data_IF_429388462124
#
_entry.id   IF_429388462124
#
_cell.length_a   1.000
_cell.length_b   1.000
_cell.length_c   1.000
_cell.angle_alpha   90.00
_cell.angle_beta   90.00
_cell.angle_gamma   90.00
#
_symmetry.space_group_name_H-M   'P 1'
#
loop_
_entity.id
_entity.type
_entity.pdbx_description
1 polymer ?
#
# COMPACT_ATOMS: atom_id res chain seq x y z
N UNK A 1 3.25 -5.71 9.66
CA UNK A 1 3.40 -5.74 8.09
C UNK A 1 4.50 -7.15 8.43
N UNK A 2 3.69 -7.85 7.41
CA UNK A 2 3.98 -9.10 6.65
C UNK A 2 4.58 -9.35 5.01
N UNK A 3 5.99 -9.70 5.12
CA UNK A 3 6.09 -9.90 3.96
C UNK A 3 6.77 -10.88 3.74
N UNK A 4 6.09 -11.72 2.23
CA UNK A 4 6.85 -13.01 2.12
C UNK A 4 8.19 -13.50 1.77
N UNK A 5 8.66 -14.77 2.32
CA UNK A 5 10.14 -14.39 2.37
C UNK A 5 11.08 -13.99 0.69
N UNK A 6 10.19 -14.59 -0.32
CA UNK A 6 10.78 -14.12 -0.98
C UNK A 6 10.60 -12.77 -1.80
N UNK A 7 9.96 -11.96 -1.61
CA UNK A 7 9.70 -10.50 -1.01
C UNK A 7 10.68 -9.76 -0.63
N UNK A 8 10.64 -10.26 0.41
CA UNK A 8 11.54 -9.69 1.67
C UNK A 8 13.27 -9.91 0.87
N UNK A 9 13.29 -10.89 0.62
CA UNK A 9 14.99 -11.20 -0.17
C UNK A 9 14.88 -9.79 -1.02
N UNK A 10 13.97 -9.51 -2.08
CA UNK A 10 14.41 -8.55 -2.89
C UNK A 10 14.51 -7.26 -2.69
N UNK A 11 13.45 -6.92 -1.59
CA UNK A 11 13.56 -5.80 -0.93
C UNK A 11 14.90 -5.47 -0.23
N UNK A 12 15.05 -6.51 0.70
CA UNK A 12 16.56 -6.03 1.85
C UNK A 12 17.88 -6.08 0.61
N UNK A 13 18.14 -6.72 -0.58
CA UNK A 13 18.42 -6.50 -1.71
C UNK A 13 18.50 -4.79 -2.29
N UNK A 14 17.03 -4.44 -2.26
CA UNK A 14 17.17 -2.72 -2.66
C UNK A 14 17.55 -2.15 -2.01
N UNK A 15 17.12 -2.88 -0.63
CA UNK A 15 17.42 -1.62 0.56
C UNK A 15 19.17 -1.39 1.03
N UNK A 16 19.44 -2.42 0.48
CA UNK A 16 21.07 -2.77 0.58
C UNK A 16 21.24 -3.30 2.51
N UNK A 17 20.04 -3.93 2.99
CA UNK A 17 19.90 -4.85 4.21
C UNK A 17 20.50 -6.32 3.87
N UNK A 18 20.90 -6.55 5.49
CA UNK A 18 21.02 -8.17 5.10
C UNK A 18 20.06 -8.54 5.00
N UNK A 19 19.47 -10.37 4.75
CA UNK A 19 18.58 -10.81 4.04
C UNK A 19 18.55 -12.37 5.47
N UNK A 20 17.39 -12.11 5.99
CA UNK A 20 17.02 -12.81 6.68
C UNK A 20 15.85 -13.76 7.18
N UNK A 21 15.71 -14.88 6.76
CA UNK A 21 14.51 -15.56 6.60
C UNK A 21 14.07 -15.15 8.56
N UNK A 22 14.78 -15.63 9.39
CA UNK A 22 14.28 -16.23 10.13
C UNK A 22 13.79 -15.01 11.36
N UNK A 23 14.40 -13.81 10.94
CA UNK A 23 14.42 -12.14 11.08
C UNK A 23 13.10 -12.02 11.44
N UNK A 24 12.59 -12.50 10.35
CA UNK A 24 11.38 -11.88 9.53
C UNK A 24 10.18 -11.98 10.82
N UNK A 25 9.99 -13.47 11.44
CA UNK A 25 9.16 -13.43 12.67
C UNK A 25 9.59 -13.44 13.59
N UNK A 26 10.72 -13.39 14.30
CA UNK A 26 11.31 -13.34 15.11
C UNK A 26 11.92 -11.66 15.74
N UNK A 27 12.19 -10.94 14.69
CA UNK A 27 12.31 -9.68 15.11
C UNK A 27 11.61 -8.64 14.44
N UNK A 28 10.76 -8.15 15.47
CA UNK A 28 9.34 -7.20 14.99
C UNK A 28 10.10 -5.47 14.09
N UNK A 29 11.13 -5.41 14.83
CA UNK A 29 11.94 -3.93 13.78
C UNK A 29 12.32 -4.48 12.66
N UNK A 30 12.77 -5.53 12.22
CA UNK A 30 13.68 -6.10 10.94
C UNK A 30 12.24 -6.25 9.93
N UNK A 31 11.14 -6.75 10.60
CA UNK A 31 9.89 -6.83 9.82
C UNK A 31 9.32 -5.75 9.72
N UNK A 32 9.08 -4.60 10.10
CA UNK A 32 8.67 -3.04 10.10
C UNK A 32 9.57 -2.41 9.04
N UNK A 33 10.90 -2.80 9.03
CA UNK A 33 12.09 -1.83 8.48
C UNK A 33 11.68 -2.48 7.07
N UNK A 34 11.80 -3.49 6.77
CA UNK A 34 11.74 -3.99 5.39
C UNK A 34 10.62 -3.72 4.84
N UNK A 35 9.35 -3.70 5.39
CA UNK A 35 7.96 -3.91 5.43
C UNK A 35 7.88 -2.33 4.50
N UNK A 36 8.20 -1.49 5.46
CA UNK A 36 8.27 0.81 5.00
C UNK A 36 9.08 0.19 3.87
N UNK A 37 10.47 -0.15 3.50
CA UNK A 37 11.01 0.06 2.15
C UNK A 37 9.82 -0.48 1.48
N UNK A 38 9.51 -1.57 1.30
CA UNK A 38 8.66 -2.19 0.30
C UNK A 38 7.10 -1.40 -0.21
N UNK A 39 6.69 -0.83 0.82
CA UNK A 39 5.56 -0.06 1.12
C UNK A 39 5.93 1.54 0.53
N UNK A 40 7.17 1.77 0.77
CA UNK A 40 7.72 3.10 0.00
C UNK A 40 8.00 3.17 -1.11
N UNK A 41 8.57 1.81 -1.88
CA UNK A 41 8.93 1.28 -3.60
C UNK A 41 7.31 1.62 -4.29
N UNK A 42 6.77 0.83 -3.72
CA UNK A 42 4.89 0.76 -4.63
C UNK A 42 4.88 2.27 -4.46
N UNK A 43 4.79 3.04 -3.63
CA UNK A 43 3.99 4.14 -3.31
C UNK A 43 4.99 4.78 -4.67
N UNK A 44 6.14 4.89 -4.80
CA UNK A 44 6.79 6.00 -5.61
C UNK A 44 6.57 5.00 -7.32
N UNK A 45 6.23 3.70 -7.28
CA UNK A 45 5.95 3.15 -8.46
C UNK A 45 4.19 3.31 -8.58
N UNK A 46 3.65 3.89 -8.29
CA UNK A 46 2.79 4.31 -8.62
C UNK A 46 2.11 5.69 -8.36
N UNK A 47 3.13 6.36 -8.40
CA UNK A 47 3.36 7.87 -8.44
C UNK A 47 2.50 8.66 -7.13
N UNK A 48 2.65 8.07 -5.93
CA UNK A 48 2.07 8.33 -5.09
C UNK A 48 0.30 7.81 -4.76
N UNK A 49 0.11 6.96 -5.30
CA UNK A 49 -1.24 6.39 -4.81
C UNK A 49 -1.17 5.07 -3.89
N UNK A 50 -1.62 5.67 -2.85
CA UNK A 50 -1.63 5.16 -1.44
C UNK A 50 -2.87 4.11 -1.89
N UNK A 51 -3.80 3.91 -2.63
CA UNK A 51 -4.86 2.60 -2.41
C UNK A 51 -3.94 1.61 -3.45
N UNK A 52 -3.28 2.11 -4.67
CA UNK A 52 -2.68 1.19 -5.49
C UNK A 52 -1.44 0.61 -4.90
N UNK A 53 -0.99 1.10 -4.02
CA UNK A 53 0.69 0.99 -3.25
C UNK A 53 -0.17 0.25 -1.93
N UNK A 54 -1.01 -0.06 -1.29
CA UNK A 54 -1.67 -0.79 -0.59
C UNK A 54 -2.21 -1.65 -0.75
N UNK A 55 -3.00 -2.28 -1.73
CA UNK A 55 -3.75 -3.03 -2.64
C UNK A 55 -2.42 -4.08 -3.51
N UNK A 56 -1.48 -3.36 -4.21
CA UNK A 56 -0.31 -4.19 -4.49
C UNK A 56 0.26 -4.84 -3.21
N UNK A 57 0.63 -4.20 -2.27
CA UNK A 57 1.41 -4.51 -0.87
C UNK A 57 0.47 -5.94 -0.63
N UNK A 58 -0.56 -6.17 -0.30
CA UNK A 58 -1.34 -7.15 0.30
C UNK A 58 -1.94 -8.06 -0.75
N UNK A 59 -2.05 -8.06 -2.27
CA UNK A 59 -2.08 -8.69 -3.48
C UNK A 59 -1.43 -8.69 -4.71
N UNK A 60 -0.53 -8.33 -4.45
CA UNK A 60 0.46 -7.82 -5.91
C UNK A 60 0.34 -7.01 -6.88
N UNK A 61 1.73 -6.73 -7.29
CA UNK A 61 1.23 -5.77 -8.39
C UNK A 61 0.91 -6.13 -9.56
N UNK A 62 0.71 -7.53 -10.03
CA UNK A 62 0.12 -8.12 -10.91
C UNK A 62 -1.56 -8.14 -11.10
N UNK A 63 -1.94 -8.43 -9.63
CA UNK A 63 -3.80 -8.15 -9.34
C UNK A 63 -3.91 -6.78 -9.46
N UNK A 64 -3.21 -5.50 -8.87
CA UNK A 64 -3.24 -4.53 -9.27
C UNK A 64 -3.37 -3.93 -10.86
N UNK A 65 -2.40 -4.42 -11.51
CA UNK A 65 -2.79 -4.02 -12.70
C UNK A 65 -4.04 -4.81 -13.91
N UNK A 66 -4.39 -5.90 -13.59
CA UNK A 66 -5.43 -6.40 -14.06
C UNK A 66 -6.71 -5.89 -13.53
N UNK A 67 -6.66 -5.43 -12.09
CA UNK A 67 -8.20 -4.34 -10.95
C UNK A 67 -7.98 -3.34 -12.36
N UNK A 68 -6.91 -2.60 -12.74
CA UNK A 68 -6.79 -1.03 -12.94
C UNK A 68 -7.57 -1.65 -14.49
N UNK A 69 -7.17 -2.54 -15.23
CA UNK A 69 -7.93 -3.02 -16.81
C UNK A 69 -9.31 -2.98 -16.61
N UNK A 70 -9.76 -4.13 -15.55
CA UNK A 70 -11.22 -4.90 -15.73
C UNK A 70 -12.34 -3.15 -15.00
N UNK A 71 -12.07 -2.64 -14.23
CA UNK A 71 -12.54 -2.10 -13.03
C UNK A 71 -12.50 -0.34 -13.28
N UNK A 72 -11.93 -0.23 -14.23
CA UNK A 72 -11.05 1.57 -14.85
C UNK A 72 -9.85 1.76 -14.20
N UNK A 73 -9.29 2.68 -14.76
CA UNK A 73 -8.36 3.53 -14.05
C UNK A 73 -8.31 4.88 -13.27
N UNK A 74 -8.47 4.62 -11.90
CA UNK A 74 -8.67 6.47 -11.47
C UNK A 74 -7.42 7.26 -11.57
N UNK A 75 -6.57 6.77 -11.86
CA UNK A 75 -5.37 7.31 -12.56
C UNK A 75 -5.52 7.67 -14.29
N UNK A 76 -6.27 7.76 -14.61
CA UNK A 76 -6.90 7.85 -16.00
C UNK A 76 -8.25 8.54 -16.04
N UNK A 77 -8.49 9.23 -14.95
CA UNK A 77 -9.90 9.91 -14.08
C UNK A 77 -10.81 8.45 -14.75
N UNK A 78 -10.62 7.91 -15.28
CA UNK A 78 -11.87 7.06 -15.20
C UNK A 78 -12.97 6.18 -14.20
N UNK A 79 -12.86 6.31 -13.38
CA UNK A 79 -13.12 6.45 -12.27
C UNK A 79 -12.55 6.64 -11.00
N UNK A 80 -13.33 7.10 -9.52
CA UNK A 80 -13.28 7.29 -8.30
C UNK A 80 -12.10 6.38 -7.76
N UNK A 81 -11.52 6.90 -6.88
CA UNK A 81 -10.44 5.79 -6.39
C UNK A 81 -11.75 4.92 -5.26
N UNK A 82 -12.42 5.60 -4.88
CA UNK A 82 -13.34 5.02 -3.52
C UNK A 82 -13.49 3.41 -4.32
N UNK A 83 -14.60 3.99 -5.54
CA UNK A 83 -15.04 3.26 -6.45
C UNK A 83 -14.60 2.28 -6.54
N UNK A 84 -12.88 2.31 -7.29
CA UNK A 84 -12.07 1.91 -7.76
C UNK A 84 -11.71 0.34 -6.57
N UNK A 85 -11.64 0.95 -5.08
CA UNK A 85 -11.29 0.34 -4.03
C UNK A 85 -13.05 -0.89 -3.42
N UNK A 86 -13.91 -0.55 -3.99
CA UNK A 86 -15.13 -1.08 -3.73
C UNK A 86 -15.47 -2.04 -4.89
N UNK A 87 -14.93 -2.16 -5.69
CA UNK A 87 -14.96 -3.51 -7.30
C UNK A 87 -13.71 -4.14 -7.11
N UNK A 88 -12.80 -3.97 -6.08
CA UNK A 88 -11.75 -5.12 -5.84
C UNK A 88 -12.46 -6.76 -5.37
N UNK A 89 -12.10 -7.28 -6.53
CA UNK A 89 -12.78 -8.71 -6.48
C UNK A 89 -12.38 -9.46 -4.93
N UNK A 90 -10.99 -9.47 -3.93
CA UNK A 90 -10.77 -10.26 -3.17
C UNK A 90 -11.19 -9.42 -1.98
N UNK A 91 -12.10 -9.66 -1.27
CA UNK A 91 -12.76 -9.09 -0.23
C UNK A 91 -11.55 -9.07 0.94
N UNK A 92 -10.91 -10.08 0.81
CA UNK A 92 -9.09 -9.68 2.30
C UNK A 92 -9.10 -7.63 1.76
N UNK A 93 -8.37 -7.88 0.21
CA UNK A 93 -7.73 -6.85 0.00
C UNK A 93 -8.75 -5.52 -0.21
N UNK A 94 -9.16 -5.40 -0.63
CA UNK A 94 -10.56 -4.60 -0.54
C UNK A 94 -10.63 -4.11 1.28
N UNK A 95 -10.99 -5.16 2.23
CA UNK A 95 -10.82 -4.79 3.03
C UNK A 95 -9.61 -4.33 3.93
N UNK A 96 -8.33 -4.72 3.20
CA UNK A 96 -7.34 -4.40 4.00
C UNK A 96 -6.97 -2.87 3.44
N UNK A 97 -7.31 -2.39 2.60
CA UNK A 97 -7.36 -1.27 1.74
C UNK A 97 -7.86 -0.55 2.84
N UNK A 98 -8.91 -0.51 3.10
CA UNK A 98 -10.06 0.52 3.67
C UNK A 98 -9.49 0.05 4.85
N UNK A 99 -9.11 -0.69 5.65
CA UNK A 99 -8.31 -0.43 7.15
C UNK A 99 -7.10 0.16 7.16
N UNK A 100 -6.40 -0.30 6.40
CA UNK A 100 -4.86 0.72 6.13
C UNK A 100 -5.06 2.53 6.02
N UNK A 101 -5.88 2.37 5.56
CA UNK A 101 -5.60 4.15 4.86
C UNK A 101 -6.81 5.12 6.12
N UNK A 102 -7.78 4.45 6.71
CA UNK A 102 -8.60 4.96 7.96
C UNK A 102 -7.49 4.64 8.78
N UNK A 103 -6.41 4.12 9.44
CA UNK A 103 -5.38 3.59 10.42
C UNK A 103 -4.53 4.73 9.94
N UNK A 104 -4.22 4.86 8.72
CA UNK A 104 -2.86 5.36 8.54
C UNK A 104 -3.65 7.13 8.94
N UNK A 105 -4.78 7.63 8.36
CA UNK A 105 -5.43 8.54 8.71
C UNK A 105 -5.48 8.93 10.35
N UNK A 106 -5.59 8.17 11.21
CA UNK A 106 -5.97 8.16 12.65
C UNK A 106 -4.09 8.79 13.06
N UNK A 107 -3.75 7.73 12.71
CA UNK A 107 -2.35 8.03 13.32
C UNK A 107 -1.50 9.32 12.68
N UNK A 108 -1.93 9.99 11.41
CA UNK A 108 -1.01 11.12 10.86
C UNK A 108 -2.13 12.10 11.76
N UNK A 109 -3.26 12.09 12.48
CA UNK A 109 -4.18 12.63 13.02
C UNK A 109 -3.79 13.14 14.29
N UNK A 110 -3.39 11.83 15.62
CA UNK A 110 -2.80 11.91 16.42
C UNK A 110 -1.68 12.12 16.37
N UNK A 111 -0.47 12.57 15.25
CA UNK A 111 1.22 13.05 15.06
C UNK A 111 1.37 14.52 14.61
N UNK A 112 -0.16 14.71 14.31
CA UNK A 112 0.37 15.98 13.55
C UNK A 112 -1.42 16.89 14.20
N UNK A 113 -1.91 16.37 14.71
CA UNK A 113 -3.24 16.90 15.27
C UNK A 113 -3.57 17.93 14.20
N UNK A 114 -3.82 17.37 12.89
CA UNK A 114 -4.71 18.29 12.15
C UNK A 114 -5.11 17.47 11.54
N UNK A 115 -6.53 17.25 11.16
CA UNK A 115 -7.61 16.17 10.93
C UNK A 115 -7.61 16.44 9.14
N UNK A 116 -7.28 15.14 8.74
CA UNK A 116 -7.15 15.25 7.01
C UNK A 116 -8.52 14.34 7.10
N UNK A 117 -9.95 15.00 5.86
CA UNK A 117 -10.67 14.14 5.53
C UNK A 117 -10.71 13.11 4.23
N UNK A 118 -10.76 11.75 4.92
CA UNK A 118 -10.80 10.68 3.89
C UNK A 118 -11.09 11.27 2.73
N UNK A 119 -12.11 11.72 2.34
CA UNK A 119 -12.87 12.54 1.19
C UNK A 119 -11.32 13.36 -0.11
N UNK A 120 -10.68 13.96 0.83
CA UNK A 120 -10.11 14.73 0.47
C UNK A 120 -8.13 13.82 0.07
N UNK A 121 -8.23 13.07 1.12
CA UNK A 121 -6.67 12.17 1.14
C UNK A 121 -7.01 11.52 -0.43
N UNK A 122 -8.16 11.04 -1.02
CA UNK A 122 -8.44 10.24 -2.06
C UNK A 122 -8.17 11.56 -3.40
N UNK A 123 -8.57 12.68 -3.06
CA UNK A 123 -8.83 13.39 -4.23
C UNK A 123 -7.07 14.17 -4.71
N UNK A 124 -6.15 14.27 -3.31
CA UNK A 124 -5.29 14.49 -3.32
C UNK A 124 -4.19 13.49 -3.80
N UNK A 125 -4.43 12.03 -4.27
CA UNK A 125 -3.84 10.77 -4.82
C UNK A 125 -2.78 11.41 -6.04
N UNK A 126 -3.85 12.61 -6.33
CA UNK A 126 -2.96 12.67 -8.04
C UNK A 126 -2.16 13.66 -8.16
N UNK A 127 -1.70 14.24 -7.58
CA UNK A 127 -0.92 15.63 -7.31
C UNK A 127 0.46 14.71 -7.06
N UNK A 128 0.55 13.66 -7.00
CA UNK A 128 2.45 13.25 -7.01
C UNK A 128 2.69 12.39 -8.39
#
# INVERSE_FOLDING_TARGET
MQVMPYTAKVVAKQAKLPYSKSRLTTDPEYNINLGSHYIAGLINQYKGSYPFATAAYNAGPKRVKYWKKINKDPQKKQIDYVDWVELIKFKETRNYVQRVLENYNVYRYILSQKPIYLRDFFKNQNLY
#
